data_IF_543644061113
#
_entry.id   IF_543644061113
#
_cell.length_a   1.000
_cell.length_b   1.000
_cell.length_c   1.000
_cell.angle_alpha   90.00
_cell.angle_beta   90.00
_cell.angle_gamma   90.00
#
_symmetry.space_group_name_H-M   'P 1'
#
loop_
_entity.id
_entity.type
_entity.pdbx_description
1 polymer ?
#
# COMPACT_ATOMS: atom_id res chain seq x y z
N UNK A 1 -2.14 11.63 6.73
CA UNK A 1 -0.63 12.00 6.70
C UNK A 1 -0.38 12.90 6.37
N UNK A 2 -1.13 13.85 5.99
CA UNK A 2 -0.42 15.58 6.12
C UNK A 2 -0.39 16.26 7.40
N UNK A 3 -1.09 15.92 8.72
CA UNK A 3 -0.69 16.64 9.95
C UNK A 3 0.19 15.85 10.41
N UNK A 4 0.90 14.95 10.56
CA UNK A 4 2.32 14.46 11.18
C UNK A 4 3.19 14.76 9.74
N UNK A 5 2.88 14.58 8.79
CA UNK A 5 4.49 15.43 7.60
C UNK A 5 4.39 16.66 8.32
N UNK A 6 3.49 17.58 7.76
CA UNK A 6 3.38 18.93 8.65
C UNK A 6 3.91 19.30 9.75
N UNK A 7 3.64 18.57 11.05
CA UNK A 7 4.26 18.86 12.20
C UNK A 7 5.94 18.29 12.38
N UNK A 8 6.61 17.19 11.17
CA UNK A 8 7.71 17.16 11.14
C UNK A 8 8.76 18.45 10.24
N UNK A 9 7.61 18.97 9.45
CA UNK A 9 8.34 20.44 8.54
C UNK A 9 8.14 21.47 9.18
N UNK A 10 7.90 21.23 10.58
CA UNK A 10 7.66 22.57 11.51
C UNK A 10 9.46 22.77 11.99
N UNK A 11 9.89 24.14 11.66
CA UNK A 11 11.57 24.54 11.98
C UNK A 11 12.17 23.93 13.19
N UNK A 12 10.88 23.65 14.52
CA UNK A 12 11.23 23.71 15.77
C UNK A 12 11.29 21.83 16.17
N UNK A 13 10.49 21.34 14.97
CA UNK A 13 10.37 19.52 15.63
C UNK A 13 11.56 18.95 15.95
N UNK A 14 12.70 19.13 15.08
CA UNK A 14 14.01 18.44 15.06
C UNK A 14 14.84 19.23 16.79
N UNK A 15 14.33 20.18 17.34
CA UNK A 15 15.01 20.96 18.36
C UNK A 15 14.81 19.98 19.59
N UNK A 16 13.53 18.96 19.44
CA UNK A 16 13.62 17.98 20.50
C UNK A 16 13.06 16.72 20.12
N UNK A 17 14.47 15.83 20.33
CA UNK A 17 15.18 14.50 19.59
C UNK A 17 13.98 13.50 20.07
N UNK A 18 13.57 13.81 21.72
CA UNK A 18 12.26 12.51 22.13
C UNK A 18 11.41 13.02 21.48
N UNK A 19 10.37 13.65 21.35
CA UNK A 19 9.31 14.61 20.75
C UNK A 19 9.39 13.88 19.46
N UNK A 20 10.54 14.21 18.59
CA UNK A 20 10.98 13.71 17.34
C UNK A 20 10.38 12.37 16.88
N UNK A 21 11.32 11.94 17.46
CA UNK A 21 11.23 10.11 17.88
C UNK A 21 10.10 9.65 17.95
N UNK A 22 8.89 9.72 18.89
CA UNK A 22 7.82 9.33 19.03
C UNK A 22 6.74 10.00 17.83
N UNK A 23 6.63 11.11 17.28
CA UNK A 23 6.16 11.24 15.69
C UNK A 23 6.66 10.58 14.72
N UNK A 24 8.33 10.33 14.24
CA UNK A 24 8.57 9.48 13.79
C UNK A 24 8.07 7.96 13.75
N UNK A 25 8.22 6.98 14.83
CA UNK A 25 7.71 5.96 15.29
C UNK A 25 6.28 5.89 14.76
N UNK A 26 5.20 6.39 15.07
CA UNK A 26 3.86 6.73 14.67
C UNK A 26 3.86 7.15 13.20
N UNK A 27 4.81 7.83 12.58
CA UNK A 27 4.28 8.08 11.05
C UNK A 27 4.96 6.72 10.17
N UNK A 28 5.91 5.57 11.30
CA UNK A 28 5.87 4.43 10.29
C UNK A 28 5.20 3.66 10.48
N UNK A 29 4.65 3.26 11.41
CA UNK A 29 3.50 2.65 11.85
C UNK A 29 2.24 2.77 10.91
N UNK A 30 2.20 4.45 11.21
CA UNK A 30 0.85 3.98 10.04
C UNK A 30 1.34 4.22 8.90
N UNK A 31 2.45 4.56 7.90
CA UNK A 31 3.04 3.93 6.51
C UNK A 31 3.08 2.90 6.37
N UNK A 32 3.46 1.68 7.05
CA UNK A 32 3.55 0.34 7.22
C UNK A 32 2.30 0.01 6.70
N UNK A 33 1.21 0.27 7.05
CA UNK A 33 -0.07 0.08 6.82
C UNK A 33 -0.74 0.73 5.55
N UNK A 34 -0.82 1.85 5.44
CA UNK A 34 -1.46 2.66 4.29
C UNK A 34 -0.39 2.36 3.28
N UNK A 35 0.85 2.42 2.99
CA UNK A 35 1.83 2.46 1.72
C UNK A 35 1.24 0.85 1.42
N UNK A 36 1.42 -0.27 2.06
CA UNK A 36 1.26 -1.58 0.81
C UNK A 36 -0.62 -1.55 0.84
N UNK A 37 -1.48 -0.92 1.24
CA UNK A 37 -2.91 -0.85 1.05
C UNK A 37 -3.11 -0.17 -0.45
N UNK A 38 -2.80 1.35 -0.48
CA UNK A 38 -2.25 1.47 -1.48
C UNK A 38 -1.75 1.23 -2.83
N UNK A 39 -0.48 0.87 -2.43
CA UNK A 39 -0.02 -0.38 -3.60
C UNK A 39 -0.75 -1.05 -3.87
N UNK A 40 -1.79 -2.17 -3.36
CA UNK A 40 -2.57 -2.64 -4.08
C UNK A 40 -3.55 -2.68 -4.54
N UNK A 41 -4.20 -1.78 -4.14
CA UNK A 41 -5.36 -0.90 -4.78
C UNK A 41 -5.12 -0.57 -6.34
N UNK A 42 -3.71 0.49 -6.42
CA UNK A 42 -3.35 0.77 -7.67
C UNK A 42 -3.35 -0.49 -9.00
N UNK A 43 -2.47 -1.72 -8.13
CA UNK A 43 -1.84 -2.90 -9.12
C UNK A 43 -3.60 -2.96 -9.34
N UNK A 44 -4.46 -3.58 -8.54
CA UNK A 44 -5.94 -3.86 -8.87
C UNK A 44 -6.30 -3.33 -10.06
N UNK A 45 -6.50 -1.66 -9.72
CA UNK A 45 -7.15 -0.45 -11.00
C UNK A 45 -6.00 -1.20 -12.16
N UNK A 46 -5.12 -0.82 -11.96
CA UNK A 46 -3.75 -1.07 -13.23
C UNK A 46 -4.86 -2.37 -14.04
N UNK A 47 -5.13 -3.71 -13.50
CA UNK A 47 -5.20 -5.28 -13.86
C UNK A 47 -7.00 -5.48 -14.48
N UNK A 48 -7.74 -4.66 -13.84
CA UNK A 48 -8.82 -4.74 -14.16
C UNK A 48 -8.85 -3.39 -15.07
N UNK A 49 -8.12 -2.74 -15.29
CA UNK A 49 -7.71 -2.01 -17.07
C UNK A 49 -7.20 -2.88 -18.27
N UNK A 50 -6.08 -4.26 -18.08
CA UNK A 50 -5.66 -4.86 -18.44
C UNK A 50 -6.67 -6.14 -18.96
N UNK A 51 -6.95 -6.29 -17.54
CA UNK A 51 -8.78 -7.28 -18.32
C UNK A 51 -9.44 -7.24 -19.37
N UNK A 52 -10.10 -5.28 -19.53
CA UNK A 52 -11.28 -4.82 -20.11
C UNK A 52 -10.16 -5.23 -21.51
N UNK A 53 -8.88 -4.27 -21.68
CA UNK A 53 -8.52 -4.20 -22.69
C UNK A 53 -8.29 -6.03 -23.48
N UNK A 54 -7.86 -6.98 -23.05
CA UNK A 54 -7.81 -7.99 -23.04
C UNK A 54 -8.99 -9.22 -23.39
N UNK A 55 -10.30 -8.56 -22.93
CA UNK A 55 -11.19 -8.93 -22.82
C UNK A 55 -11.95 -8.67 -24.82
N UNK A 56 -11.71 -7.34 -24.24
CA UNK A 56 -11.80 -6.93 -25.81
C UNK A 56 -11.40 -6.82 -27.19
N UNK A 57 -10.20 -7.07 -26.81
CA UNK A 57 -9.39 -7.41 -27.49
C UNK A 57 -9.35 -9.26 -28.27
N UNK A 58 -9.77 -10.04 -27.51
CA UNK A 58 -9.93 -10.98 -27.34
C UNK A 58 -8.67 -11.94 -27.48
N UNK A 59 -7.82 -11.39 -26.55
CA UNK A 59 -6.74 -11.70 -26.60
C UNK A 59 -6.20 -12.49 -25.47
N UNK A 60 -6.59 -14.17 -25.58
CA UNK A 60 -6.07 -15.37 -24.13
C UNK A 60 -4.60 -14.81 -23.56
N UNK A 61 -3.71 -14.74 -24.51
CA UNK A 61 -2.42 -14.53 -23.28
C UNK A 61 -2.54 -13.37 -22.74
N UNK A 62 -3.00 -12.23 -23.12
CA UNK A 62 -3.37 -10.99 -22.05
C UNK A 62 -4.44 -11.64 -20.62
N UNK A 63 -5.00 -12.28 -21.37
CA UNK A 63 -6.16 -12.98 -20.18
C UNK A 63 -5.37 -13.97 -19.15
N UNK A 64 -4.54 -14.63 -19.24
CA UNK A 64 -3.97 -15.53 -18.87
C UNK A 64 -2.57 -14.87 -18.01
N UNK A 65 -2.30 -13.87 -18.54
CA UNK A 65 -0.98 -13.04 -17.93
C UNK A 65 -2.21 -12.45 -16.43
N UNK A 66 -3.58 -11.87 -16.64
CA UNK A 66 -4.26 -11.37 -15.80
C UNK A 66 -4.61 -12.10 -14.35
N UNK A 67 -5.15 -13.62 -14.84
CA UNK A 67 -5.21 -14.67 -13.84
C UNK A 67 -4.11 -14.83 -13.52
N UNK A 68 -3.01 -14.70 -13.67
CA UNK A 68 -1.85 -15.14 -12.79
C UNK A 68 -1.13 -13.85 -12.35
N UNK A 69 -1.38 -12.86 -12.66
CA UNK A 69 -1.23 -11.82 -11.56
C UNK A 69 -2.41 -11.81 -10.32
N UNK A 70 -3.58 -11.97 -11.29
CA UNK A 70 -4.57 -11.75 -9.66
C UNK A 70 -4.24 -12.76 -8.69
N UNK A 71 -3.30 -14.31 -8.80
CA UNK A 71 -3.20 -14.84 -7.59
C UNK A 71 -1.98 -14.23 -7.23
N UNK A 72 -1.62 -13.60 -7.35
CA UNK A 72 -0.35 -12.97 -6.78
C UNK A 72 -1.08 -11.74 -6.04
N UNK A 73 -1.62 -11.22 -6.27
CA UNK A 73 -2.72 -10.08 -5.60
C UNK A 73 -3.44 -10.55 -4.12
N UNK A 74 -3.92 -11.68 -4.64
CA UNK A 74 -4.84 -12.58 -3.66
C UNK A 74 -3.43 -12.66 -2.82
N UNK A 75 -2.45 -13.50 -2.89
CA UNK A 75 -1.70 -13.78 -2.19
C UNK A 75 -0.79 -12.54 -1.29
N UNK A 76 -0.61 -11.44 -1.70
CA UNK A 76 -0.23 -9.97 -1.21
C UNK A 76 -1.03 -9.66 0.26
N UNK A 77 -2.22 -9.66 -0.50
CA UNK A 77 -3.42 -9.28 0.26
C UNK A 77 -3.58 -10.38 1.73
N UNK A 78 -3.77 -11.39 1.10
CA UNK A 78 -3.78 -12.22 2.54
C UNK A 78 -2.37 -12.22 3.35
N UNK A 79 -1.21 -11.77 3.09
CA UNK A 79 -0.33 -11.58 3.62
C UNK A 79 -0.18 -10.11 4.68
N UNK A 80 -0.74 -9.21 4.03
CA UNK A 80 -0.94 -7.86 4.47
C UNK A 80 -2.20 -8.31 5.45
N UNK A 81 -3.25 -8.97 5.52
CA UNK A 81 -4.41 -9.29 6.46
C UNK A 81 -3.66 -9.68 7.47
N UNK A 82 -2.48 -10.97 7.08
CA UNK A 82 -2.14 -11.76 8.35
C UNK A 82 -1.20 -10.47 9.33
N UNK A 83 -0.46 -9.31 8.59
CA UNK A 83 0.17 -8.44 9.02
C UNK A 83 -0.55 -7.64 10.08
N UNK A 84 -1.24 -7.12 9.72
CA UNK A 84 -2.60 -5.96 10.65
C UNK A 84 -2.74 -7.07 11.76
N UNK A 85 -3.56 -7.99 11.07
CA UNK A 85 -3.71 -8.95 12.54
C UNK A 85 -2.48 -9.35 13.67
N UNK A 86 -1.71 -9.97 13.40
CA UNK A 86 -0.39 -9.64 14.56
C UNK A 86 -0.35 -8.62 14.64
N UNK A 87 -0.04 -7.11 13.86
CA UNK A 87 0.26 -6.29 14.65
C UNK A 87 -0.93 -5.71 15.20
N UNK A 88 -1.82 -6.12 15.99
CA UNK A 88 -3.31 -5.79 17.28
C UNK A 88 -2.55 -6.46 18.70
N UNK A 89 -2.42 -5.80 20.18
CA UNK A 89 -2.65 -4.25 19.76
C UNK A 89 -1.10 -4.11 20.19
#
# INVERSE_FOLDING_TARGET
MSAIEQQMAAPNFWSNQESAQKVVAQLKTLKAVIVPVTGLSARIEDLQTLHELGTEAGDEDTLAEVAAEAEKLTADLDRLELRTMLAGP
#
